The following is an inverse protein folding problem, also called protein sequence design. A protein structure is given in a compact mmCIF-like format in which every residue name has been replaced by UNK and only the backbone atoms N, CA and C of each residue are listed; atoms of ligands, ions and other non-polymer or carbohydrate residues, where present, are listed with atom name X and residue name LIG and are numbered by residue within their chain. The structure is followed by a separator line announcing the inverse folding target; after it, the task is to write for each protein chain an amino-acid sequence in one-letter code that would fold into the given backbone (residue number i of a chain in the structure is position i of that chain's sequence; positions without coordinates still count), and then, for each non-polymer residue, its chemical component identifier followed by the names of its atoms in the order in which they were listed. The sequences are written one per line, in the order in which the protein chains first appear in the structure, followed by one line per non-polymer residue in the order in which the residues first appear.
data_IF_191602997207
#
_entry.id   IF_191602997207
#
_cell.length_a   1.000
_cell.length_b   1.000
_cell.length_c   1.000
_cell.angle_alpha   90.00
_cell.angle_beta   90.00
_cell.angle_gamma   90.00
#
_symmetry.space_group_name_H-M   'P 1'
#
loop_
_entity.id
_entity.type
_entity.pdbx_description
1 polymer ?
#
# COMPACT_ATOMS: atom_id res chain seq x y z
N UNK A 1 -10.30 20.93 2.38
CA UNK A 1 -8.94 21.46 2.42
C UNK A 1 -8.56 20.74 4.34
N UNK A 2 -7.74 19.34 4.13
CA UNK A 2 -7.06 18.73 5.13
C UNK A 2 -6.94 19.13 6.79
N UNK A 3 -6.88 18.50 7.80
CA UNK A 3 -6.23 19.76 9.04
C UNK A 3 -4.83 19.28 8.46
N UNK A 4 -3.92 19.77 9.03
CA UNK A 4 -2.72 19.61 9.09
C UNK A 4 -2.15 18.19 10.12
N UNK A 5 -2.97 17.87 11.13
CA UNK A 5 -2.30 16.49 11.71
C UNK A 5 -2.94 15.32 10.98
N UNK A 6 -3.95 15.56 9.79
CA UNK A 6 -4.58 14.65 8.93
C UNK A 6 -3.80 14.29 7.97
N UNK A 7 -3.12 15.40 7.26
CA UNK A 7 -1.51 15.56 6.66
C UNK A 7 -0.28 14.84 6.52
N UNK A 8 -0.27 15.26 8.22
CA UNK A 8 1.04 14.40 8.80
C UNK A 8 0.85 12.89 9.01
N UNK A 9 -0.16 12.68 9.24
CA UNK A 9 -0.74 11.50 9.88
C UNK A 9 -0.57 10.34 7.94
N UNK A 10 -0.60 10.87 6.78
CA UNK A 10 -0.91 10.16 5.90
C UNK A 10 0.51 10.14 4.91
N UNK A 11 1.31 11.39 5.56
CA UNK A 11 2.94 11.19 5.37
C UNK A 11 3.42 10.38 5.78
N UNK A 12 3.74 10.27 6.81
CA UNK A 12 3.75 9.20 7.70
C UNK A 12 3.60 7.73 7.60
N UNK A 13 2.67 7.54 7.25
CA UNK A 13 2.23 6.17 6.43
C UNK A 13 2.93 5.74 5.54
N UNK A 14 2.80 6.88 4.27
CA UNK A 14 3.45 7.09 3.07
C UNK A 14 4.82 6.46 3.13
N UNK A 15 5.71 7.23 4.29
CA UNK A 15 6.99 6.91 3.78
C UNK A 15 7.49 5.40 4.75
N UNK A 16 6.26 5.09 6.41
CA UNK A 16 6.99 4.40 7.47
C UNK A 16 5.86 3.06 6.93
N UNK A 17 5.17 3.09 6.05
CA UNK A 17 3.80 1.99 6.23
C UNK A 17 2.86 2.32 7.29
N UNK A 18 2.43 1.03 7.02
CA UNK A 18 1.28 1.09 7.99
C UNK A 18 2.09 0.49 9.47
N UNK A 19 0.99 1.44 10.34
CA UNK A 19 1.04 1.61 11.77
C UNK A 19 0.20 0.93 12.78
N UNK A 20 0.22 0.53 14.03
CA UNK A 20 -0.62 0.12 14.66
C UNK A 20 -1.23 1.48 15.81
N UNK A 21 -2.77 0.93 15.50
CA UNK A 21 -3.55 2.27 16.60
C UNK A 21 -2.61 2.38 18.14
N UNK A 22 -2.12 1.29 18.05
CA UNK A 22 -1.58 0.81 19.84
C UNK A 22 -0.06 1.92 20.05
N UNK A 23 0.37 2.07 18.83
CA UNK A 23 1.59 2.71 18.23
C UNK A 23 1.45 4.47 18.44
N UNK A 24 0.76 5.03 17.90
CA UNK A 24 0.03 5.98 17.36
C UNK A 24 -0.11 6.30 18.68
N UNK A 25 -0.66 6.29 19.74
CA UNK A 25 -1.56 6.58 21.15
C UNK A 25 -3.02 6.58 20.78
N UNK A 26 -3.91 6.68 21.72
CA UNK A 26 -5.22 6.47 21.71
C UNK A 26 -5.48 8.57 21.61
N UNK A 27 -4.86 8.92 21.83
CA UNK A 27 -4.60 10.14 20.94
C UNK A 27 -4.72 10.96 20.00
N UNK A 28 -4.35 10.03 19.29
CA UNK A 28 -4.55 10.49 17.78
C UNK A 28 -5.64 9.14 17.05
N UNK A 29 -6.76 8.74 17.85
CA UNK A 29 -7.40 8.45 17.31
C UNK A 29 -8.55 9.46 16.74
N UNK A 30 -8.96 10.17 17.06
CA UNK A 30 -9.72 11.56 16.51
C UNK A 30 -9.33 11.64 15.23
N UNK A 31 -7.96 11.50 15.21
CA UNK A 31 -7.10 12.06 14.02
C UNK A 31 -7.36 10.92 12.58
N UNK A 32 -7.27 9.52 13.06
CA UNK A 32 -7.35 8.98 12.16
C UNK A 32 -8.80 8.28 11.76
N UNK A 33 -9.55 8.09 12.76
CA UNK A 33 -11.05 8.09 12.63
C UNK A 33 -11.82 9.53 11.15
N UNK A 34 -11.00 10.62 10.85
CA UNK A 34 -11.20 12.33 10.48
C UNK A 34 -10.85 11.42 9.10
N UNK A 35 -9.22 10.88 9.12
CA UNK A 35 -8.67 10.46 7.88
C UNK A 35 -9.63 9.18 7.48
N UNK A 36 -9.92 8.38 7.99
CA UNK A 36 -11.00 7.34 7.71
C UNK A 36 -12.01 7.66 7.01
N UNK A 37 -13.17 8.87 8.05
CA UNK A 37 -13.90 9.32 6.99
C UNK A 37 -13.84 10.42 6.03
N UNK A 38 -12.80 10.54 5.65
CA UNK A 38 -12.27 11.44 4.56
C UNK A 38 -11.51 10.61 3.37
N UNK A 39 -11.36 8.64 3.91
CA UNK A 39 -11.30 8.10 2.46
C UNK A 39 -9.91 7.73 2.59
N UNK A 40 -8.92 8.95 3.27
CA UNK A 40 -7.61 8.48 3.17
C UNK A 40 -6.73 7.36 3.60
N UNK A 41 -6.94 7.12 4.73
CA UNK A 41 -6.67 5.51 5.26
C UNK A 41 -7.77 4.97 5.41
N UNK A 42 -7.43 3.47 5.85
CA UNK A 42 -8.34 2.11 6.22
C UNK A 42 -7.85 1.59 7.75
N UNK A 43 -8.75 1.31 8.25
CA UNK A 43 -8.48 0.48 9.96
C UNK A 43 -8.93 -0.52 9.60
N UNK A 44 -7.83 -2.14 9.71
CA UNK A 44 -8.60 -3.17 9.57
C UNK A 44 -7.64 -4.18 11.16
N UNK A 45 -8.90 -4.83 11.73
CA UNK A 45 -8.92 -5.07 12.07
C UNK A 45 -8.22 -6.46 12.28
N UNK A 46 -6.82 -6.71 12.85
CA UNK A 46 -6.13 -8.46 12.89
C UNK A 46 -6.14 -8.48 14.21
N UNK A 47 -7.10 -9.34 14.28
CA UNK A 47 -7.07 -10.16 15.35
C UNK A 47 -7.60 -8.95 16.76
N UNK A 48 -6.77 -8.77 17.28
CA UNK A 48 -6.78 -7.86 18.36
C UNK A 48 -6.16 -6.15 18.52
N UNK A 49 -5.55 -6.08 17.17
CA UNK A 49 -4.88 -5.13 16.66
C UNK A 49 -5.55 -4.60 15.50
N UNK A 50 -5.44 -3.26 15.56
CA UNK A 50 -6.26 -2.21 14.64
C UNK A 50 -4.75 -1.65 14.04
N UNK A 51 -4.83 -1.57 12.57
CA UNK A 51 -3.86 -1.89 11.57
C UNK A 51 -3.91 -0.66 10.62
N UNK A 52 -3.60 0.57 10.87
CA UNK A 52 -4.01 2.09 9.87
C UNK A 52 -2.88 2.05 8.78
N UNK A 53 -4.07 2.23 7.82
CA UNK A 53 -2.93 2.26 6.93
C UNK A 53 -3.41 3.39 4.97
N UNK A 54 -2.44 3.67 4.45
CA UNK A 54 -2.97 4.24 3.14
C UNK A 54 -4.34 3.80 2.07
N UNK A 55 -5.04 4.11 1.55
CA UNK A 55 -5.85 3.64 0.81
C UNK A 55 -5.01 4.37 -0.09
N UNK A 56 -5.83 4.29 -1.61
CA UNK A 56 -5.05 4.84 -2.76
C UNK A 56 -5.26 6.00 -3.08
N UNK A 57 -6.55 6.71 -2.30
CA UNK A 57 -7.10 8.38 -2.20
C UNK A 57 -5.58 8.64 -1.56
N UNK A 58 -5.44 8.25 -0.47
CA UNK A 58 -4.71 9.03 0.55
C UNK A 58 -3.16 8.71 -0.10
N UNK A 59 -2.54 7.97 -0.77
CA UNK A 59 -1.94 7.68 -1.67
C UNK A 59 -1.27 8.98 -2.56
N UNK A 60 -2.72 8.87 -3.14
CA UNK A 60 -2.26 9.95 -4.22
C UNK A 60 -2.38 11.38 -3.65
N UNK A 61 -2.94 11.44 -2.35
CA UNK A 61 -3.06 12.78 -2.02
C UNK A 61 -1.61 13.16 -1.65
N UNK A 62 -0.69 12.34 -0.56
CA UNK A 62 0.38 12.34 -0.45
C UNK A 62 1.56 12.96 -1.51
N UNK A 63 1.48 12.01 -3.04
CA UNK A 63 1.77 12.50 -3.64
C UNK A 63 1.71 13.74 -4.24
N UNK A 64 0.25 14.17 -4.32
CA UNK A 64 0.02 15.82 -4.75
C UNK A 64 0.71 16.65 -3.37
N UNK A 65 0.38 16.14 -2.27
CA UNK A 65 1.22 16.58 -1.31
C UNK A 65 2.87 17.40 -1.26
N UNK A 66 3.81 16.09 -1.99
CA UNK A 66 4.73 16.30 -1.84
C UNK A 66 5.53 16.67 -3.30
N UNK A 67 4.55 17.15 -4.06
CA UNK A 67 4.72 17.31 -5.84
C UNK A 67 4.93 16.33 -6.76
N UNK A 68 4.88 15.20 -6.36
CA UNK A 68 5.57 13.99 -6.52
C UNK A 68 4.59 13.78 -7.95
N UNK A 69 5.17 13.76 -9.36
CA UNK A 69 4.32 13.61 -10.46
C UNK A 69 5.19 12.03 -11.40
N UNK A 70 4.05 11.08 -11.90
CA UNK A 70 4.70 10.45 -12.60
C UNK A 70 4.26 10.02 -13.71
N UNK A 71 5.11 10.17 -14.98
CA UNK A 71 4.97 9.56 -16.42
C UNK A 71 4.97 7.91 -16.19
N UNK A 72 3.93 8.03 -16.38
CA UNK A 72 3.71 5.83 -16.50
C UNK A 72 3.22 5.51 -17.86
N UNK A 73 4.17 4.84 -18.82
CA UNK A 73 3.99 4.71 -19.98
C UNK A 73 2.85 3.20 -19.89
N UNK A 74 1.89 2.68 -19.73
CA UNK A 74 0.82 1.63 -19.21
C UNK A 74 1.40 1.12 -19.97
N UNK A 75 1.24 0.90 -21.41
CA UNK A 75 1.25 -0.07 -22.57
C UNK A 75 2.72 -1.13 -22.63
N UNK A 76 3.35 0.08 -22.16
CA UNK A 76 4.92 -0.29 -22.31
C UNK A 76 5.30 -1.61 -20.69
N UNK A 77 4.64 -0.37 -19.57
CA UNK A 77 4.98 -1.28 -18.33
C UNK A 77 3.87 -2.94 -18.50
N UNK A 78 2.84 -3.19 -19.03
CA UNK A 78 2.26 -4.22 -18.96
C UNK A 78 3.02 -5.23 -19.74
N UNK A 79 3.63 -4.81 -21.09
CA UNK A 79 4.20 -5.16 -21.76
C UNK A 79 5.55 -6.19 -21.44
N UNK A 80 6.31 -5.74 -20.07
CA UNK A 80 7.25 -6.24 -19.75
C UNK A 80 6.70 -7.04 -18.45
N UNK A 81 5.15 -7.22 -18.26
CA UNK A 81 4.97 -7.47 -16.81
C UNK A 81 5.18 -9.41 -17.23
N UNK A 82 5.15 -10.20 -16.19
CA UNK A 82 4.29 -11.56 -16.78
C UNK A 82 3.51 -12.38 -15.89
N UNK A 83 2.91 -12.99 -16.00
CA UNK A 83 1.56 -13.72 -15.51
C UNK A 83 1.70 -13.63 -14.05
N UNK A 84 2.65 -14.28 -13.46
CA UNK A 84 2.82 -14.15 -11.62
C UNK A 84 2.96 -12.62 -11.54
N UNK A 85 3.57 -11.71 -11.97
CA UNK A 85 3.77 -10.54 -11.75
C UNK A 85 2.02 -9.58 -11.71
N UNK A 86 1.27 -9.74 -13.20
CA UNK A 86 0.18 -9.80 -13.09
C UNK A 86 -0.87 -9.73 -11.65
N UNK A 87 -0.29 -11.52 -11.49
CA UNK A 87 -1.85 -12.19 -10.81
C UNK A 87 -1.31 -11.40 -9.27
N UNK A 88 -0.24 -11.00 -9.21
CA UNK A 88 0.06 -10.48 -7.75
C UNK A 88 -0.22 -8.75 -8.10
N UNK A 89 -0.25 -7.77 -8.67
CA UNK A 89 -0.78 -6.26 -9.21
C UNK A 89 -2.28 -6.57 -8.90
N UNK A 90 -3.05 -7.49 -9.61
CA UNK A 90 -4.44 -7.49 -9.36
C UNK A 90 -4.68 -7.82 -8.28
N UNK A 91 -4.39 -9.09 -7.66
CA UNK A 91 -4.33 -9.07 -6.39
C UNK A 91 -4.41 -7.69 -5.06
N UNK A 92 -3.10 -7.00 -5.48
CA UNK A 92 -2.88 -6.00 -4.30
C UNK A 92 -4.11 -5.08 -5.12
N UNK A 93 -5.05 -4.34 -5.67
CA UNK A 93 -5.95 -3.48 -5.77
C UNK A 93 -6.64 -3.55 -4.49
N UNK A 94 -7.11 -4.85 -3.96
CA UNK A 94 -7.96 -4.63 -2.91
C UNK A 94 -7.23 -4.20 -2.16
N UNK A 95 -6.05 -3.53 -1.56
CA UNK A 95 -4.94 -2.45 -1.27
C UNK A 95 -4.13 -3.72 -0.37
N UNK A 96 -3.71 -3.29 0.41
CA UNK A 96 -2.57 -3.78 1.63
C UNK A 96 -2.49 -4.83 2.02
N UNK A 97 -1.62 -5.88 1.82
CA UNK A 97 -1.73 -7.87 1.96
C UNK A 97 -0.26 -8.07 2.86
N UNK A 98 -0.23 -8.61 3.89
CA UNK A 98 0.62 -9.72 4.28
C UNK A 98 1.43 -10.44 3.15
N UNK A 99 2.81 -9.93 3.02
CA UNK A 99 3.97 -10.99 2.57
C UNK A 99 3.28 -12.28 2.15
N UNK A 100 3.09 -13.23 3.04
CA UNK A 100 2.87 -14.96 2.95
C UNK A 100 1.16 -14.69 2.87
N UNK A 101 0.36 -13.71 3.03
CA UNK A 101 -0.94 -13.87 2.85
C UNK A 101 -1.58 -13.74 1.25
N UNK A 102 -0.35 -12.99 0.82
CA UNK A 102 -0.73 -12.74 -0.91
C UNK A 102 -0.29 -13.71 -1.65
N UNK A 103 0.98 -14.48 -1.35
CA UNK A 103 1.91 -15.85 -1.80
C UNK A 103 0.60 -16.59 -2.12
N UNK A 104 0.30 -17.02 -0.66
CA UNK A 104 -0.96 -18.17 -0.33
C UNK A 104 -2.07 -18.07 -0.81
N UNK A 105 -2.42 -16.60 -1.35
CA UNK A 105 -3.77 -16.86 -2.12
C UNK A 105 -3.67 -16.72 -3.40
N UNK A 106 -2.46 -16.58 -4.08
CA UNK A 106 -1.84 -16.65 -5.61
C UNK A 106 -0.91 -18.30 -5.48
N UNK A 107 -1.52 -19.42 -4.96
CA UNK A 107 -0.08 -20.41 -5.11
C UNK A 107 0.83 -20.38 -5.11
N UNK A 108 1.76 -19.54 -3.96
CA UNK A 108 3.00 -19.63 -4.65
C UNK A 108 4.17 -19.10 -3.35
N UNK A 109 4.61 -19.68 -3.62
CA UNK A 109 6.50 -19.41 -2.55
C UNK A 109 7.61 -18.58 -2.66
N UNK A 110 7.36 -18.06 -4.26
CA UNK A 110 8.84 -17.23 -5.36
C UNK A 110 8.03 -15.63 -4.38
N UNK A 111 9.61 -15.76 -3.51
CA UNK A 111 9.72 -14.09 -3.64
C UNK A 111 10.01 -12.98 -4.63
N UNK A 112 10.52 -14.20 -5.74
CA UNK A 112 11.65 -13.26 -6.76
C UNK A 112 10.57 -12.00 -7.60
N UNK A 113 9.51 -12.54 -7.70
CA UNK A 113 7.86 -11.63 -8.53
C UNK A 113 7.94 -10.19 -8.13
N UNK A 114 7.88 -10.19 -6.37
CA UNK A 114 7.64 -9.41 -5.82
C UNK A 114 8.86 -8.31 -6.02
N UNK A 115 10.09 -9.10 -5.95
CA UNK A 115 11.26 -7.79 -5.93
C UNK A 115 11.19 -7.38 -7.27
N UNK A 116 11.24 -8.31 -8.18
CA UNK A 116 11.00 -7.33 -9.32
C UNK A 116 10.12 -6.19 -9.62
N UNK A 117 8.92 -6.40 -9.14
CA UNK A 117 7.84 -5.56 -9.17
C UNK A 117 8.21 -4.47 -7.89
N UNK A 118 8.94 -4.43 -7.41
CA UNK A 118 9.14 -3.59 -6.08
C UNK A 118 10.64 -2.75 -6.52
N UNK A 119 11.49 -3.46 -7.72
CA UNK A 119 12.36 -2.76 -8.69
C UNK A 119 11.95 -1.75 -9.72
N UNK A 120 10.62 -2.23 -10.13
CA UNK A 120 9.91 -1.41 -11.32
C UNK A 120 9.01 -0.30 -10.86
N UNK A 121 9.11 -0.30 -9.01
CA UNK A 121 8.17 1.06 -8.27
C UNK A 121 7.18 0.73 -8.25
N UNK A 122 6.33 -0.34 -8.29
CA UNK A 122 5.15 -0.59 -8.72
C UNK A 122 4.16 -1.23 -7.67
N UNK A 123 5.36 -1.69 -6.62
CA UNK A 123 4.92 -1.76 -5.18
C UNK A 123 5.91 -1.58 -4.62
N UNK A 124 5.55 -1.21 -3.25
CA UNK A 124 6.31 -1.08 -1.82
C UNK A 124 6.21 -2.03 -0.85
N UNK A 125 7.37 -2.69 -0.60
CA UNK A 125 7.25 -3.06 0.86
C UNK A 125 7.99 -2.45 2.20
N UNK A 126 6.63 -2.64 3.76
CA UNK A 126 7.22 -2.15 4.43
C UNK A 126 7.73 -3.28 5.76
N UNK A 127 8.64 -3.24 5.77
CA UNK A 127 9.71 -4.23 6.83
C UNK A 127 9.67 -3.78 8.06
N UNK A 128 8.89 -4.29 9.30
CA UNK A 128 9.12 -4.27 10.76
C UNK A 128 9.87 -5.07 11.03
N UNK A 129 11.22 -4.34 11.47
CA UNK A 129 12.58 -4.51 11.85
C UNK A 129 12.50 -5.37 13.18
N UNK A 130 11.44 -5.11 14.14
CA UNK A 130 11.25 -5.72 15.64
C UNK A 130 10.87 -7.23 15.85
N UNK A 131 9.99 -7.77 14.69
CA UNK A 131 9.92 -9.05 15.39
C UNK A 131 10.17 -10.18 14.17
N UNK A 132 10.42 -11.27 14.77
CA UNK A 132 10.42 -12.56 13.54
C UNK A 132 9.72 -13.01 12.69
N UNK A 133 8.32 -12.69 13.31
CA UNK A 133 7.66 -12.61 12.51
C UNK A 133 7.54 -11.56 11.34
N UNK A 134 8.52 -11.49 9.76
CA UNK A 134 8.38 -10.79 8.98
C UNK A 134 7.51 -10.52 8.46
N UNK A 135 6.58 -10.11 8.93
CA UNK A 135 5.36 -8.83 8.61
C UNK A 135 5.71 -8.22 7.23
N UNK A 136 6.12 -8.65 6.32
CA UNK A 136 6.48 -7.96 5.37
C UNK A 136 5.07 -7.48 3.93
N UNK A 137 4.67 -6.22 4.89
CA UNK A 137 3.93 -5.28 4.36
C UNK A 137 3.98 -5.27 2.69
N UNK A 138 3.04 -5.44 2.48
CA UNK A 138 3.08 -5.28 0.73
C UNK A 138 1.87 -4.23 0.31
N UNK A 139 1.92 -3.21 -0.48
CA UNK A 139 1.04 -2.43 -1.38
C UNK A 139 1.34 -1.85 -2.65
N UNK A 140 0.47 -1.33 -3.68
CA UNK A 140 0.67 -0.76 -5.01
C UNK A 140 1.47 0.34 -4.37
N UNK A 141 2.11 1.24 -5.27
CA UNK A 141 2.55 2.44 -5.67
C UNK A 141 1.30 2.98 -6.48
N UNK A 142 1.61 4.65 -6.54
CA UNK A 142 0.44 5.28 -7.41
C UNK A 142 0.51 5.03 -9.13
N UNK A 143 1.85 4.29 -9.23
CA UNK A 143 2.36 4.04 -10.85
C UNK A 143 1.61 2.36 -10.95
N UNK A 144 1.83 1.44 -9.70
CA UNK A 144 1.59 0.15 -9.95
C UNK A 144 -0.12 0.13 -9.96
N UNK A 145 -1.34 1.09 -9.17
CA UNK A 145 -2.32 1.22 -9.26
C UNK A 145 -2.73 1.26 -10.30
N UNK A 146 -2.23 2.40 -11.32
CA UNK A 146 -2.65 2.48 -12.52
C UNK A 146 -2.35 2.00 -13.45
N UNK A 147 -1.41 0.86 -13.55
CA UNK A 147 -0.99 -0.18 -14.18
C UNK A 147 -2.30 -1.59 -14.05
N UNK A 148 -2.26 -1.84 -12.87
CA UNK A 148 -2.66 -2.81 -11.91
C UNK A 148 -4.85 -2.74 -12.42
N UNK A 149 -5.03 -1.23 -12.21
CA UNK A 149 -6.40 -0.80 -12.84
C UNK A 149 -6.50 -1.18 -14.22
N UNK A 150 -5.66 -0.48 -15.22
CA UNK A 150 -5.67 -0.61 -16.46
C UNK A 150 -5.53 -2.61 -16.77
N UNK A 151 -5.21 -3.37 -16.28
CA UNK A 151 -4.75 -4.25 -16.39
C UNK A 151 -5.96 -5.48 -15.90
N UNK A 152 -7.12 -4.75 -14.86
CA UNK A 152 -8.74 -5.25 -14.66
C UNK A 152 -9.51 -4.85 -15.25
N UNK A 153 -9.25 -3.85 -15.93
CA UNK A 153 -10.44 -3.39 -17.23
C UNK A 153 -10.23 -4.07 -18.52
N UNK A 154 -9.38 -4.62 -18.96
CA UNK A 154 -9.28 -5.85 -20.13
C UNK A 154 -9.68 -7.19 -19.77
#
# INVERSE_FOLDING_TARGET
MYSEDVKNLIIDLYDNGPILMSKLGEEKRPIVEEAEKQGLVKIRKMNIREVIYLTIKGLQEVEKIKGIEHEVNVEEEISKLTQMEIKLLLRLLEGFKPVRKLLEEIGTRKYSPLQKLEQKGLIKSFKNRRRTLNYRIISLTVPGWIVAKKLAER
#
